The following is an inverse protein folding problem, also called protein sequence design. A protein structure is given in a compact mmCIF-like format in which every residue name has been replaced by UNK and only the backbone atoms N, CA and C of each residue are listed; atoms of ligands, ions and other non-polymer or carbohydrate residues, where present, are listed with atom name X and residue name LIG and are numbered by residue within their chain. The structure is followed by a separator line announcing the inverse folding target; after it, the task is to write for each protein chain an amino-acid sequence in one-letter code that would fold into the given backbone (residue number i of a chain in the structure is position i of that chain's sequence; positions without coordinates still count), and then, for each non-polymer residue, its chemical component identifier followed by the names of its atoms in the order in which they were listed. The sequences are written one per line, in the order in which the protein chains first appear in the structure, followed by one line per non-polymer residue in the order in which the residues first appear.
data_IF_926386174881
#
_entry.id   IF_926386174881
#
_cell.length_a   1.000
_cell.length_b   1.000
_cell.length_c   1.000
_cell.angle_alpha   90.00
_cell.angle_beta   90.00
_cell.angle_gamma   90.00
#
_symmetry.space_group_name_H-M   'P 1'
#
loop_
_entity.id
_entity.type
_entity.pdbx_description
1 polymer ?
#
# COMPACT_ATOMS: atom_id res chain seq x y z
N UNK A 1 6.96 -3.81 23.98
CA UNK A 1 5.45 -4.08 24.22
C UNK A 1 4.83 -3.12 23.09
N UNK A 2 5.35 -1.61 22.84
CA UNK A 2 4.98 -0.85 21.99
C UNK A 2 4.77 -1.23 20.32
N UNK A 3 5.49 -1.92 20.03
CA UNK A 3 6.13 -2.02 18.18
C UNK A 3 4.73 -3.07 18.53
N UNK A 4 3.81 -3.74 18.83
CA UNK A 4 2.92 -4.96 19.05
C UNK A 4 1.61 -3.95 19.20
N UNK A 5 1.80 -3.11 20.11
CA UNK A 5 0.28 -2.25 20.26
C UNK A 5 0.11 -1.13 18.81
N UNK A 6 1.33 -0.70 18.28
CA UNK A 6 1.64 0.09 16.97
C UNK A 6 0.88 -0.34 16.06
N UNK A 7 1.53 -1.92 15.52
CA UNK A 7 0.88 -2.99 14.35
C UNK A 7 -0.39 -3.27 14.92
N UNK A 8 -0.90 -3.28 16.04
CA UNK A 8 -2.48 -3.86 16.29
C UNK A 8 -3.22 -2.38 15.42
N UNK A 9 -2.83 -1.13 15.86
CA UNK A 9 -3.79 -0.38 15.38
C UNK A 9 -3.56 -0.21 13.86
N UNK A 10 -2.37 -0.58 13.47
CA UNK A 10 -2.29 -0.57 11.89
C UNK A 10 -3.57 -1.87 11.29
N UNK A 11 -3.31 -2.98 12.03
CA UNK A 11 -4.57 -3.97 12.07
C UNK A 11 -5.54 -3.20 11.94
N UNK A 12 -6.12 -2.64 12.79
CA UNK A 12 -7.62 -1.58 13.28
C UNK A 12 -7.93 -1.31 11.77
N UNK A 13 -6.23 -0.36 11.64
CA UNK A 13 -6.96 0.46 10.18
C UNK A 13 -7.64 -0.65 8.99
N UNK A 14 -6.35 -1.60 8.88
CA UNK A 14 -7.03 -2.20 7.63
C UNK A 14 -8.30 -2.75 7.47
N UNK A 15 -8.91 -3.13 8.83
CA UNK A 15 -9.98 -4.23 9.00
C UNK A 15 -11.10 -3.48 8.80
N UNK A 16 -10.95 -1.45 9.42
CA UNK A 16 -11.73 -0.83 9.36
C UNK A 16 -11.91 -0.27 7.79
N UNK A 17 -11.15 0.01 6.76
CA UNK A 17 -10.61 0.43 5.74
C UNK A 17 -11.69 -0.68 5.23
N UNK A 18 -11.58 -2.38 5.20
CA UNK A 18 -12.11 -3.13 4.35
C UNK A 18 -13.68 -3.01 4.74
N UNK A 19 -13.88 -2.91 6.18
CA UNK A 19 -15.57 -2.63 6.51
C UNK A 19 -16.23 -1.71 5.77
N UNK A 20 -15.35 -0.65 5.64
CA UNK A 20 -16.11 0.23 4.84
C UNK A 20 -16.02 0.49 3.30
N UNK A 21 -15.17 -0.20 2.66
CA UNK A 21 -14.70 -0.92 1.46
C UNK A 21 -15.77 -1.76 1.35
N UNK A 22 -16.69 -2.83 2.08
CA UNK A 22 -17.40 -4.15 2.06
C UNK A 22 -18.65 -3.56 1.59
N UNK A 23 -19.20 -1.94 1.61
CA UNK A 23 -20.07 -1.40 1.73
C UNK A 23 -21.41 -1.66 2.94
N UNK A 24 -21.09 -2.62 4.12
CA UNK A 24 -21.58 -3.04 5.34
C UNK A 24 -21.19 -1.66 6.32
N UNK A 25 -22.39 -1.60 7.00
CA UNK A 25 -22.51 -0.59 8.23
C UNK A 25 -21.30 -1.03 9.05
N UNK A 26 -20.44 0.25 9.16
CA UNK A 26 -19.28 0.59 9.63
C UNK A 26 -19.25 0.37 11.26
N UNK A 27 -18.65 -0.75 12.00
CA UNK A 27 -18.89 -1.21 13.21
C UNK A 27 -17.74 -2.05 13.47
N UNK A 28 -17.87 -2.35 14.92
CA UNK A 28 -16.94 -3.18 15.76
C UNK A 28 -16.92 -4.39 15.54
N UNK A 29 -18.04 -4.92 15.25
CA UNK A 29 -18.27 -6.40 15.48
C UNK A 29 -18.11 -6.99 13.54
N UNK A 30 -18.39 -5.86 12.81
CA UNK A 30 -18.30 -6.15 11.28
C UNK A 30 -16.95 -5.88 10.65
N UNK A 31 -16.00 -4.88 11.33
CA UNK A 31 -14.56 -4.96 11.02
C UNK A 31 -13.64 -6.17 11.38
N UNK A 32 -13.74 -6.72 12.93
CA UNK A 32 -13.03 -7.62 13.26
C UNK A 32 -13.33 -8.92 12.79
N UNK A 33 -14.06 -9.16 11.66
CA UNK A 33 -14.17 -9.92 10.77
C UNK A 33 -13.56 -9.87 9.46
N UNK A 34 -12.74 -8.80 9.47
CA UNK A 34 -11.73 -8.05 8.38
C UNK A 34 -10.38 -8.52 8.57
N UNK A 35 -10.07 -9.43 7.77
CA UNK A 35 -8.06 -9.84 7.80
C UNK A 35 -7.77 -8.17 7.97
N UNK A 36 -6.05 -8.72 8.38
CA UNK A 36 -5.16 -7.48 8.79
C UNK A 36 -4.51 -7.13 7.98
N UNK A 37 -4.49 -8.20 6.79
CA UNK A 37 -3.75 -7.65 5.47
C UNK A 37 -4.73 -7.13 4.57
N UNK A 38 -4.17 -6.03 4.16
CA UNK A 38 -5.27 -5.35 3.40
C UNK A 38 -4.15 -5.14 1.85
N UNK A 39 -4.36 -5.78 0.64
CA UNK A 39 -3.73 -5.77 -0.55
C UNK A 39 -3.22 -4.27 -0.98
N UNK A 40 -4.36 -3.01 -0.58
CA UNK A 40 -3.44 -1.39 -0.76
C UNK A 40 -2.90 -1.08 0.07
N UNK A 41 -2.12 -1.73 0.77
CA UNK A 41 -1.42 -0.84 1.97
C UNK A 41 -0.82 -0.59 1.56
N UNK A 42 -0.12 0.85 2.31
CA UNK A 42 1.56 1.61 1.83
C UNK A 42 2.57 0.68 1.84
N UNK A 43 2.06 0.16 2.44
CA UNK A 43 4.00 -1.32 2.83
C UNK A 43 3.85 -1.61 1.36
N UNK A 44 2.57 -2.47 0.62
CA UNK A 44 2.50 -3.47 -0.37
C UNK A 44 2.78 -2.24 -1.54
N UNK A 45 2.73 -0.62 -1.62
CA UNK A 45 2.46 0.39 -1.97
C UNK A 45 4.45 0.50 -2.65
N UNK A 46 4.92 0.58 -1.35
CA UNK A 46 6.78 0.60 -1.04
C UNK A 46 6.61 -0.63 -1.70
N UNK A 47 7.10 -1.79 -1.76
CA UNK A 47 7.09 -3.06 -2.50
C UNK A 47 7.05 -2.30 -3.79
N UNK A 48 6.22 -2.17 -4.57
CA UNK A 48 6.23 -1.94 -5.62
C UNK A 48 7.54 -1.35 -6.03
N UNK A 49 7.35 -0.22 -5.35
CA UNK A 49 8.48 0.90 -5.29
C UNK A 49 9.94 0.46 -5.30
N UNK A 50 10.59 -0.28 -4.54
CA UNK A 50 11.16 -0.18 -4.31
C UNK A 50 11.72 -1.69 -5.50
N UNK A 51 10.96 -2.25 -5.94
CA UNK A 51 10.80 -3.43 -7.02
C UNK A 51 11.21 -2.52 -8.65
N UNK A 52 10.45 -1.66 -8.53
CA UNK A 52 10.84 -0.36 -9.83
C UNK A 52 12.44 0.05 -9.55
N UNK A 53 12.46 0.49 -8.46
CA UNK A 53 14.04 0.85 -8.18
C UNK A 53 15.07 0.48 -8.63
N UNK A 54 14.83 -0.76 -8.08
CA UNK A 54 15.69 -1.82 -8.61
C UNK A 54 16.01 -2.14 -9.88
N UNK A 55 14.60 -2.14 -10.96
CA UNK A 55 14.57 -2.49 -12.02
C UNK A 55 14.93 -1.44 -12.87
N UNK A 56 14.75 0.09 -13.03
CA UNK A 56 15.20 0.65 -13.30
C UNK A 56 16.41 1.02 -13.22
N UNK A 57 17.03 1.22 -11.97
CA UNK A 57 18.30 1.98 -11.86
C UNK A 57 19.31 0.72 -12.36
N UNK A 58 19.11 -0.66 -11.97
CA UNK A 58 20.24 -1.66 -12.64
C UNK A 58 20.25 -1.42 -14.24
N UNK A 59 18.95 -1.21 -14.89
CA UNK A 59 19.17 -1.14 -16.36
C UNK A 59 20.06 0.47 -16.61
N UNK A 60 19.35 1.15 -15.93
CA UNK A 60 20.89 2.60 -15.83
C UNK A 60 21.78 2.32 -16.08
N UNK A 61 22.43 1.81 -14.47
CA UNK A 61 23.43 1.04 -14.19
C UNK A 61 24.17 0.75 -14.98
N UNK A 62 23.52 -0.13 -16.03
CA UNK A 62 23.86 -1.55 -17.10
C UNK A 62 24.40 -0.92 -18.11
N UNK A 63 23.56 0.26 -18.72
CA UNK A 63 23.77 1.20 -19.43
C UNK A 63 25.00 2.24 -19.47
N UNK A 64 25.34 3.16 -17.95
CA UNK A 64 26.46 3.55 -17.79
C UNK A 64 27.55 2.98 -17.64
N UNK A 65 27.59 1.77 -17.53
CA UNK A 65 28.75 0.74 -17.34
C UNK A 65 29.44 0.65 -18.96
N UNK A 66 28.15 0.26 -19.74
CA UNK A 66 28.63 0.29 -21.21
C UNK A 66 28.69 1.33 -21.67
N UNK A 67 28.48 2.85 -21.41
CA UNK A 67 29.42 4.14 -22.00
C UNK A 67 30.57 4.57 -21.41
N UNK A 68 30.72 4.45 -20.08
CA UNK A 68 31.39 4.61 -19.73
C UNK A 68 33.12 3.66 -18.45
N UNK A 69 32.32 2.35 -18.93
CA UNK A 69 33.46 1.69 -18.33
C UNK A 69 33.53 1.33 -16.96
N UNK A 70 32.91 2.38 -16.32
CA UNK A 70 33.10 2.67 -14.62
C UNK A 70 31.89 3.18 -14.34
N UNK A 71 31.58 2.61 -12.63
CA UNK A 71 30.92 3.38 -12.27
C UNK A 71 31.36 3.53 -10.33
N UNK A 72 31.22 5.00 -10.15
CA UNK A 72 31.69 5.51 -9.03
C UNK A 72 30.41 5.75 -8.19
N UNK A 73 30.28 6.08 -6.92
CA UNK A 73 29.23 6.12 -5.99
C UNK A 73 28.86 7.92 -6.39
N UNK A 74 29.54 9.05 -6.84
CA UNK A 74 29.48 10.38 -7.42
C UNK A 74 28.28 10.07 -8.44
N UNK A 75 28.63 9.08 -9.87
CA UNK A 75 28.19 8.96 -10.75
C UNK A 75 26.20 8.00 -10.39
N UNK A 76 26.43 7.67 -9.72
CA UNK A 76 25.10 6.60 -9.25
C UNK A 76 24.54 8.15 -8.47
N UNK A 77 24.76 8.41 -7.87
CA UNK A 77 23.90 9.62 -7.48
C UNK A 77 23.64 10.66 -8.20
N UNK A 78 24.02 11.05 -9.41
CA UNK A 78 23.89 11.88 -10.22
C UNK A 78 22.98 11.66 -11.32
N UNK A 79 23.18 10.16 -11.79
CA UNK A 79 22.20 9.57 -12.34
C UNK A 79 21.02 9.30 -11.87
N UNK A 80 21.30 8.66 -10.43
CA UNK A 80 19.83 8.45 -9.69
C UNK A 80 19.09 9.33 -9.16
N UNK A 81 19.60 10.36 -9.04
CA UNK A 81 18.79 11.39 -8.16
C UNK A 81 17.74 12.22 -9.36
N UNK A 82 17.89 12.63 -10.00
CA UNK A 82 17.11 12.97 -11.54
C UNK A 82 15.95 12.04 -11.78
N UNK A 83 16.18 10.70 -11.88
CA UNK A 83 15.28 9.75 -11.85
C UNK A 83 14.64 9.24 -10.81
N UNK A 84 14.43 9.90 -9.73
CA UNK A 84 13.44 9.62 -8.64
C UNK A 84 12.00 9.73 -9.52
N UNK A 85 11.76 10.79 -10.11
CA UNK A 85 10.39 11.10 -10.81
C UNK A 85 9.79 9.73 -11.84
N UNK A 86 10.77 9.27 -12.30
CA UNK A 86 10.87 8.35 -13.21
C UNK A 86 9.88 7.15 -12.63
N UNK A 87 10.47 6.78 -11.58
CA UNK A 87 10.48 5.77 -10.85
C UNK A 87 9.33 5.99 -10.05
N UNK A 88 9.16 6.66 -9.60
CA UNK A 88 7.77 6.94 -9.38
C UNK A 88 6.82 6.80 -10.04
N UNK A 89 6.75 7.85 -11.37
CA UNK A 89 5.60 7.44 -12.35
C UNK A 89 5.39 6.12 -12.68
N UNK A 90 6.39 5.28 -13.04
CA UNK A 90 6.00 3.93 -13.27
C UNK A 90 5.73 2.79 -12.04
N UNK A 91 6.61 3.47 -11.15
CA UNK A 91 5.67 2.41 -9.71
C UNK A 91 3.90 2.74 -9.76
N UNK A 92 3.53 4.41 -9.78
CA UNK A 92 2.40 4.26 -9.85
C UNK A 92 1.73 3.99 -11.30
N UNK A 93 2.19 3.63 -12.29
CA UNK A 93 1.33 2.90 -13.39
C UNK A 93 1.54 1.31 -12.80
N UNK A 94 2.15 0.74 -12.53
CA UNK A 94 2.21 -0.57 -11.93
C UNK A 94 1.03 -0.69 -10.70
N UNK A 95 1.13 0.07 -9.79
CA UNK A 95 0.09 0.12 -8.65
C UNK A 95 -1.52 0.16 -9.27
N UNK A 96 -1.08 1.12 -9.98
CA UNK A 96 -2.78 1.29 -10.84
C UNK A 96 -3.09 0.16 -11.94
N UNK A 97 -2.51 -0.68 -12.45
CA UNK A 97 -2.47 -1.72 -12.91
C UNK A 97 -2.79 -2.74 -12.34
N UNK A 98 -2.26 -2.74 -10.81
CA UNK A 98 -2.34 -3.84 -10.00
C UNK A 98 -3.86 -3.93 -9.06
N UNK A 99 -4.55 -2.41 -8.95
CA UNK A 99 -5.86 -2.40 -8.23
C UNK A 99 -6.61 -3.28 -9.53
N UNK A 100 -6.42 -2.00 -10.80
CA UNK A 100 -7.22 -2.07 -11.82
C UNK A 100 -7.57 -4.12 -12.33
N UNK A 101 -6.60 -5.12 -12.19
CA UNK A 101 -6.59 -6.30 -12.55
C UNK A 101 -6.19 -6.84 -11.38
N UNK A 102 -6.66 -6.73 -10.04
CA UNK A 102 -6.35 -7.72 -9.13
C UNK A 102 -6.85 -9.16 -9.51
N UNK A 103 -7.97 -9.53 -10.05
CA UNK A 103 -8.26 -10.63 -10.59
C UNK A 103 -7.40 -11.75 -10.91
N UNK A 104 -6.44 -10.92 -11.88
CA UNK A 104 -5.26 -11.99 -12.60
C UNK A 104 -4.26 -12.82 -11.57
N UNK A 105 -3.96 -13.52 -11.56
CA UNK A 105 -2.81 -13.95 -10.99
C UNK A 105 -1.34 -13.90 -11.26
N UNK A 106 -1.18 -13.27 -12.34
CA UNK A 106 -0.18 -12.75 -12.40
C UNK A 106 0.18 -11.26 -11.65
N UNK A 107 -0.81 -10.41 -11.44
CA UNK A 107 -1.05 -9.25 -10.45
C UNK A 107 -0.97 -9.72 -9.00
N UNK A 108 -2.02 -10.95 -8.50
CA UNK A 108 -1.73 -11.15 -6.93
C UNK A 108 -0.58 -11.89 -7.01
N UNK A 109 0.39 -12.29 -7.62
CA UNK A 109 1.79 -12.65 -7.50
C UNK A 109 2.64 -11.68 -6.96
N UNK A 110 2.39 -10.52 -7.46
CA UNK A 110 3.21 -9.28 -7.30
C UNK A 110 2.99 -8.86 -6.01
N UNK A 111 1.41 -8.92 -5.96
CA UNK A 111 0.99 -8.01 -4.72
C UNK A 111 1.31 -9.26 -3.08
N UNK A 112 1.86 -10.07 -3.45
CA UNK A 112 1.81 -11.32 -2.44
C UNK A 112 3.24 -11.10 -1.46
N UNK A 113 4.14 -10.73 -1.82
CA UNK A 113 5.58 -10.08 -1.17
C UNK A 113 4.99 -8.81 -0.27
N UNK A 114 4.35 -8.28 -0.72
CA UNK A 114 3.31 -6.83 0.20
C UNK A 114 2.68 -7.38 1.48
N UNK A 115 1.84 -8.47 0.88
CA UNK A 115 1.39 -9.06 1.95
C UNK A 115 1.69 -9.92 2.96
N UNK A 116 2.87 -10.71 2.28
CA UNK A 116 3.69 -11.00 3.83
C UNK A 116 4.45 -10.27 4.42
N UNK A 117 4.82 -9.31 4.01
CA UNK A 117 5.32 -8.00 4.62
C UNK A 117 4.32 -7.12 5.87
N UNK A 118 3.33 -7.72 5.12
CA UNK A 118 2.46 -7.35 6.47
C UNK A 118 2.09 -8.25 7.52
N UNK A 119 2.07 -9.89 7.58
CA UNK A 119 2.14 -10.70 8.76
C UNK A 119 3.08 -10.14 9.73
N UNK A 120 4.05 -9.38 9.28
CA UNK A 120 5.36 -9.28 10.14
C UNK A 120 5.11 -7.18 10.84
N UNK A 121 4.58 -6.49 10.07
CA UNK A 121 3.82 -5.12 10.54
C UNK A 121 2.29 -4.74 11.08
N UNK A 122 1.53 -6.16 10.95
CA UNK A 122 0.22 -6.24 11.52
C UNK A 122 -0.21 -7.06 12.29
N UNK A 123 -1.42 -6.94 13.37
CA UNK A 123 -1.41 -7.88 14.61
C UNK A 123 -3.06 -7.76 14.43
N UNK A 124 -3.67 -8.51 15.71
CA UNK A 124 -5.08 -8.36 15.67
C UNK A 124 -5.15 -7.56 16.60
N UNK A 125 -5.94 -6.53 16.12
CA UNK A 125 -6.84 -5.23 16.96
C UNK A 125 -7.54 -5.76 18.35
N UNK A 126 -7.57 -5.00 19.54
CA UNK A 126 -8.86 -4.87 20.57
C UNK A 126 -9.88 -4.07 19.96
N UNK A 127 -11.33 -4.48 20.07
CA UNK A 127 -11.99 -3.05 20.12
C UNK A 127 -12.25 -1.77 20.01
N UNK A 128 -11.32 -1.54 20.98
CA UNK A 128 -10.57 -0.16 21.40
C UNK A 128 -10.15 0.64 20.22
N UNK A 129 -9.17 -0.19 19.94
CA UNK A 129 -8.36 0.33 18.73
C UNK A 129 -9.29 0.69 17.42
N UNK A 130 -9.93 -0.91 17.16
CA UNK A 130 -10.84 -0.55 15.90
C UNK A 130 -11.99 0.68 16.19
N UNK A 131 -12.50 0.99 17.14
CA UNK A 131 -13.04 2.16 17.34
C UNK A 131 -12.29 3.67 17.45
N UNK A 132 -11.35 3.20 17.44
CA UNK A 132 -10.22 4.40 16.89
C UNK A 132 -10.26 4.41 15.60
N UNK A 133 -10.10 3.38 15.14
CA UNK A 133 -10.11 3.60 13.29
C UNK A 133 -10.88 4.24 13.12
N UNK A 134 -12.48 3.64 13.11
CA UNK A 134 -13.14 4.09 12.96
C UNK A 134 -13.87 5.29 12.98
N UNK A 135 -13.79 6.06 14.16
CA UNK A 135 -13.50 7.43 14.40
C UNK A 135 -12.41 8.74 13.67
N UNK A 136 -11.37 7.94 13.38
CA UNK A 136 -10.43 8.56 12.30
C UNK A 136 -10.47 8.39 11.12
N UNK A 137 -11.52 7.57 10.81
CA UNK A 137 -12.66 7.14 9.13
C UNK A 137 -13.18 8.02 9.17
N UNK A 138 -14.32 8.36 9.73
CA UNK A 138 -15.21 9.44 10.50
C UNK A 138 -14.73 10.76 10.27
N UNK A 139 -13.25 11.38 10.70
CA UNK A 139 -12.67 12.46 11.04
C UNK A 139 -12.72 12.69 9.55
N UNK A 140 -11.83 11.64 8.73
CA UNK A 140 -10.92 11.79 7.55
C UNK A 140 -12.00 12.04 6.49
N UNK A 141 -13.38 11.54 6.28
CA UNK A 141 -14.39 11.56 5.34
C UNK A 141 -15.18 13.16 5.52
N UNK A 142 -15.44 13.07 7.32
CA UNK A 142 -16.17 14.33 7.28
C UNK A 142 -17.45 14.07 6.92
N UNK A 143 -18.09 15.16 6.14
CA UNK A 143 -19.78 14.86 5.94
C UNK A 143 -20.26 14.04 4.52
N UNK A 144 -18.87 13.72 3.52
CA UNK A 144 -18.93 13.11 2.88
C UNK A 144 -19.73 11.82 3.11
N UNK A 145 -18.99 10.99 4.35
CA UNK A 145 -19.17 9.71 4.89
C UNK A 145 -20.17 9.19 4.71
N UNK A 146 -21.43 9.82 4.66
CA UNK A 146 -22.80 9.91 4.57
C UNK A 146 -23.51 9.53 3.10
N UNK A 147 -22.46 10.56 2.52
CA UNK A 147 -22.78 9.65 0.80
C UNK A 147 -22.28 8.92 0.32
N UNK A 148 -21.30 8.25 1.27
CA UNK A 148 -20.11 6.94 0.34
C UNK A 148 -20.74 5.71 1.74
N UNK A 149 -21.40 5.87 2.96
CA UNK A 149 -21.94 4.48 3.53
C UNK A 149 -22.84 3.95 3.03
N UNK A 150 -22.94 2.29 2.96
CA UNK A 150 -23.89 1.52 2.20
C UNK A 150 -23.29 1.29 0.45
N UNK A 151 -21.75 1.77 0.13
CA UNK A 151 -21.57 1.78 -1.25
C UNK A 151 -20.57 0.19 -1.28
N UNK A 152 -20.60 -0.77 -1.91
CA UNK A 152 -19.12 -1.65 -2.20
C UNK A 152 -18.04 -0.37 -3.13
N UNK A 153 -16.99 -0.56 -2.37
CA UNK A 153 -15.79 0.73 -3.01
C UNK A 153 -14.81 -0.83 -3.72
N UNK A 154 -14.73 -0.49 -4.42
CA UNK A 154 -13.13 -0.58 -5.29
C UNK A 154 -12.85 0.55 -5.37
N UNK A 155 -11.94 1.01 -3.80
CA UNK A 155 -11.26 1.91 -4.60
C UNK A 155 -10.20 2.29 -5.59
N UNK A 156 -10.99 2.45 -6.95
CA UNK A 156 -10.14 3.20 -7.96
C UNK A 156 -10.25 4.55 -7.69
N UNK A 157 -9.00 4.57 -6.94
CA UNK A 157 -8.33 6.12 -6.64
C UNK A 157 -9.35 7.17 -6.56
N UNK A 158 -9.60 7.93 -5.24
CA UNK A 158 -10.96 8.45 -5.13
C UNK A 158 -10.04 9.72 -5.64
N UNK A 159 -10.33 10.40 -6.61
CA UNK A 159 -9.71 11.52 -8.02
C UNK A 159 -10.63 11.97 -8.59
#
# INVERSE_FOLDING_TARGET
KDVKRLFSYHGAEHRVVYNFESGRDISISDAQTFPTQHPRCGTSFMFIVLLSAIIVFALIDTLILAVFETINLPMRLLFHLPLIPLVAGVSYELIKLSVRHGDKVFVRLLQTPGLWLQLITTRPPDDAMVEIAITALESAFGDQLNDLKGKEFIAEAIG
#
